data_IF_360506151568
#
_entry.id   IF_360506151568
#
_cell.length_a   1.000
_cell.length_b   1.000
_cell.length_c   1.000
_cell.angle_alpha   90.00
_cell.angle_beta   90.00
_cell.angle_gamma   90.00
#
_symmetry.space_group_name_H-M   'P 1'
#
loop_
_entity.id
_entity.type
_entity.pdbx_description
1 polymer ?
#
# COMPACT_ATOMS: atom_id res chain seq x y z
N UNK A 1 9.61 -11.33 12.70
CA UNK A 1 9.09 -9.73 11.92
C UNK A 1 11.16 -9.56 11.70
N UNK A 2 11.46 -8.61 10.62
CA UNK A 2 12.82 -8.53 10.35
C UNK A 2 13.38 -7.63 11.84
N UNK A 3 14.73 -7.57 12.23
CA UNK A 3 14.86 -6.54 13.43
C UNK A 3 15.89 -5.98 12.47
N UNK A 4 15.71 -5.50 10.89
CA UNK A 4 15.96 -4.01 11.07
C UNK A 4 15.15 -2.66 10.72
N UNK A 5 14.87 -1.94 11.46
CA UNK A 5 14.42 -1.03 11.19
C UNK A 5 14.35 0.55 10.36
N UNK A 6 13.50 0.78 9.94
CA UNK A 6 14.38 2.39 8.95
C UNK A 6 13.78 3.83 10.24
N UNK A 7 14.90 4.44 10.42
CA UNK A 7 14.75 5.44 10.81
C UNK A 7 15.14 6.74 10.32
N UNK A 8 14.22 7.64 10.69
CA UNK A 8 14.31 8.94 9.31
C UNK A 8 14.26 10.11 10.62
N UNK A 9 15.16 10.86 9.95
CA UNK A 9 15.30 12.40 10.79
C UNK A 9 15.63 13.45 10.38
N UNK A 10 14.79 14.73 10.58
CA UNK A 10 14.88 15.62 9.99
C UNK A 10 15.58 16.78 10.67
N UNK A 11 16.11 17.48 9.33
CA UNK A 11 16.92 18.74 9.98
C UNK A 11 16.20 20.00 9.40
N UNK A 12 15.81 21.30 9.78
CA UNK A 12 15.45 22.44 9.70
C UNK A 12 16.67 23.32 9.13
N UNK A 13 16.71 23.85 7.69
CA UNK A 13 17.15 24.47 7.37
C UNK A 13 17.19 25.83 8.48
N UNK A 14 18.17 26.52 8.51
CA UNK A 14 18.29 27.77 9.36
C UNK A 14 17.42 28.89 9.04
N UNK A 15 17.01 29.20 7.71
CA UNK A 15 16.44 30.11 6.54
C UNK A 15 15.40 30.19 6.86
N UNK A 16 14.29 31.53 7.49
CA UNK A 16 12.89 31.48 7.43
C UNK A 16 12.35 31.85 6.25
N UNK A 17 12.79 31.90 5.06
CA UNK A 17 12.23 32.16 3.92
C UNK A 17 11.97 30.89 2.82
N UNK A 18 12.32 29.35 3.25
CA UNK A 18 12.31 28.41 2.35
C UNK A 18 12.25 27.38 3.03
N UNK A 19 10.89 26.70 3.32
CA UNK A 19 10.53 25.32 4.20
C UNK A 19 11.63 24.43 3.74
N UNK A 20 12.92 24.53 3.42
CA UNK A 20 13.77 23.48 3.02
C UNK A 20 13.90 22.29 4.38
N UNK A 21 13.12 21.16 4.36
CA UNK A 21 13.94 20.34 5.19
C UNK A 21 14.58 19.10 4.58
N UNK A 22 16.29 18.61 5.23
CA UNK A 22 16.32 17.50 4.76
C UNK A 22 16.26 16.27 5.61
N UNK A 23 15.63 15.63 5.17
CA UNK A 23 15.06 14.28 5.69
C UNK A 23 16.27 13.02 5.60
N UNK A 24 16.77 12.68 6.24
CA UNK A 24 17.81 11.58 6.37
C UNK A 24 17.23 10.14 7.06
N UNK A 25 18.03 9.17 6.07
CA UNK A 25 17.33 7.71 6.47
C UNK A 25 18.24 6.97 6.62
N UNK A 26 18.00 6.05 7.48
CA UNK A 26 19.19 5.20 8.27
C UNK A 26 18.44 3.89 8.29
N UNK A 27 18.83 2.46 8.37
CA UNK A 27 18.50 1.26 8.86
C UNK A 27 19.25 1.15 10.41
N UNK A 28 18.66 0.74 11.10
CA UNK A 28 19.37 0.45 12.29
C UNK A 28 18.49 -1.21 12.70
N UNK A 29 19.59 -1.91 13.00
CA UNK A 29 19.58 -3.11 13.28
C UNK A 29 18.81 -3.10 15.00
N UNK A 30 17.84 -3.43 15.49
CA UNK A 30 17.46 -3.88 17.33
C UNK A 30 18.05 -4.65 18.02
N UNK A 31 17.92 -5.58 17.10
CA UNK A 31 18.96 -7.10 17.73
C UNK A 31 20.39 -6.82 17.96
N UNK A 32 21.49 -6.07 16.85
CA UNK A 32 22.51 -5.88 17.37
C UNK A 32 22.92 -4.62 17.42
N UNK A 33 21.95 -3.62 18.23
CA UNK A 33 22.22 -2.15 18.46
C UNK A 33 23.02 -1.66 17.62
N UNK A 34 23.13 -1.57 16.15
CA UNK A 34 24.02 -0.99 15.31
C UNK A 34 23.13 -0.37 14.03
N UNK A 35 23.87 0.14 13.48
CA UNK A 35 23.65 1.07 12.30
C UNK A 35 24.07 0.34 11.23
N UNK A 36 23.19 -0.31 10.09
CA UNK A 36 23.89 -0.53 8.63
C UNK A 36 24.25 0.30 8.45
N UNK A 37 25.56 0.09 6.96
CA UNK A 37 25.85 0.78 6.24
C UNK A 37 24.83 1.54 5.32
N UNK A 38 24.12 2.15 5.35
CA UNK A 38 23.09 2.80 4.78
C UNK A 38 22.11 4.33 5.46
N UNK A 39 22.67 4.95 4.70
CA UNK A 39 22.46 6.21 4.62
C UNK A 39 21.60 7.00 3.42
N UNK A 40 20.84 7.68 3.36
CA UNK A 40 19.94 8.36 2.32
C UNK A 40 19.13 9.51 2.58
N UNK A 41 19.95 10.79 1.96
CA UNK A 41 19.04 12.11 2.43
C UNK A 41 18.28 12.63 1.42
N UNK A 42 17.25 13.15 1.49
CA UNK A 42 16.42 14.13 0.48
C UNK A 42 16.37 15.17 1.09
N UNK A 43 15.88 16.37 -0.11
CA UNK A 43 15.69 17.83 0.34
C UNK A 43 14.27 17.33 0.32
N UNK A 44 13.49 18.34 1.04
CA UNK A 44 11.91 18.43 1.16
C UNK A 44 11.36 19.73 1.01
N UNK A 45 10.58 20.04 0.39
CA UNK A 45 9.61 20.96 1.13
C UNK A 45 8.37 20.64 1.50
N UNK A 46 7.93 19.50 1.91
CA UNK A 46 6.88 19.06 3.02
C UNK A 46 7.22 17.61 3.71
N UNK A 47 7.01 17.69 4.57
CA UNK A 47 7.02 16.11 4.81
C UNK A 47 5.72 14.94 4.28
N UNK A 48 5.17 15.89 5.02
CA UNK A 48 3.67 15.40 4.90
C UNK A 48 3.33 14.39 3.54
N UNK A 49 3.80 14.86 2.29
CA UNK A 49 4.04 14.42 0.96
C UNK A 49 4.88 12.81 0.90
N UNK A 50 5.44 12.41 2.17
CA UNK A 50 6.66 11.45 2.21
C UNK A 50 6.31 9.79 2.76
N UNK A 51 6.01 8.99 2.15
CA UNK A 51 5.63 7.73 2.36
C UNK A 51 7.24 6.79 2.20
N UNK A 52 7.35 6.25 3.66
CA UNK A 52 8.03 5.06 3.41
C UNK A 52 8.22 4.25 4.00
N UNK A 53 8.78 2.92 3.49
CA UNK A 53 8.89 1.71 3.90
C UNK A 53 9.99 0.60 4.15
N UNK A 54 10.53 -0.29 4.81
CA UNK A 54 11.35 -1.03 5.01
C UNK A 54 10.87 -2.31 4.98
N UNK A 55 11.06 -3.25 3.78
CA UNK A 55 10.86 -4.41 4.26
C UNK A 55 11.95 -5.28 3.18
N UNK A 56 12.75 -6.08 3.92
CA UNK A 56 14.02 -6.48 4.10
C UNK A 56 14.44 -7.44 2.68
N UNK A 57 15.59 -7.15 1.96
CA UNK A 57 16.32 -6.16 1.94
C UNK A 57 16.49 -4.73 1.29
N UNK A 58 15.05 -4.01 1.42
CA UNK A 58 14.51 -2.90 0.50
C UNK A 58 13.84 -1.87 1.39
N UNK A 59 15.00 -0.59 1.38
CA UNK A 59 14.27 0.63 1.28
C UNK A 59 13.32 1.12 0.27
N UNK A 60 12.07 1.58 0.64
CA UNK A 60 11.12 2.07 -0.45
C UNK A 60 10.80 3.95 0.17
N UNK A 61 11.70 4.37 -0.47
CA UNK A 61 11.04 6.00 -0.31
C UNK A 61 10.24 6.83 -1.22
N UNK A 62 8.82 6.92 -0.91
CA UNK A 62 8.30 7.86 -1.97
C UNK A 62 8.08 9.50 -1.52
N UNK A 63 8.54 10.04 -2.63
CA UNK A 63 7.90 11.05 -3.20
C UNK A 63 6.65 11.71 -3.41
N UNK A 64 6.39 12.77 -3.46
CA UNK A 64 5.31 12.86 -4.25
C UNK A 64 5.02 12.47 -5.84
N UNK A 65 6.12 12.24 -6.28
CA UNK A 65 6.09 12.04 -7.75
C UNK A 65 6.36 10.44 -7.88
N UNK A 66 7.86 9.85 -7.37
CA UNK A 66 8.33 9.15 -7.62
C UNK A 66 8.47 8.35 -6.39
N UNK A 67 8.43 6.78 -6.30
CA UNK A 67 9.08 5.65 -5.58
C UNK A 67 10.75 5.20 -5.91
N UNK A 68 11.66 5.89 -4.73
CA UNK A 68 12.73 5.28 -5.10
C UNK A 68 13.34 3.86 -4.03
N UNK A 69 13.75 2.87 -4.49
CA UNK A 69 13.55 1.47 -4.07
C UNK A 69 15.20 1.49 -4.00
N UNK A 70 15.69 0.96 -2.87
CA UNK A 70 17.02 1.29 -2.45
C UNK A 70 17.13 -0.37 -2.23
N UNK A 71 18.52 -1.23 -2.22
CA UNK A 71 18.74 -2.43 -1.25
C UNK A 71 19.50 -1.83 -0.16
N UNK A 72 19.34 -1.44 0.91
CA UNK A 72 20.40 -1.21 2.16
C UNK A 72 21.34 -1.87 3.05
N UNK A 73 21.33 -3.00 2.10
CA UNK A 73 22.52 -4.53 2.36
C UNK A 73 23.43 -4.06 1.80
N UNK A 74 23.62 -3.28 0.42
CA UNK A 74 24.46 -2.93 -0.44
C UNK A 74 24.71 -1.56 -1.43
N UNK A 75 23.64 -0.80 -0.21
CA UNK A 75 23.97 0.65 -0.26
C UNK A 75 23.81 1.22 -1.83
N UNK A 76 23.06 0.31 -2.77
CA UNK A 76 23.11 0.87 -4.01
C UNK A 76 21.04 1.08 -3.73
N UNK A 77 21.19 1.94 -5.05
CA UNK A 77 19.54 2.51 -5.80
C UNK A 77 19.40 1.14 -6.84
N UNK A 78 18.29 0.32 -6.79
CA UNK A 78 17.74 -0.58 -7.48
C UNK A 78 16.88 0.27 -8.55
N UNK A 79 15.85 0.67 -8.31
CA UNK A 79 15.46 1.69 -9.32
C UNK A 79 14.36 3.09 -8.53
N UNK A 80 13.94 3.64 -9.82
CA UNK A 80 13.63 5.00 -9.68
C UNK A 80 12.70 5.32 -10.39
N UNK A 81 10.77 4.96 -9.93
CA UNK A 81 9.64 4.75 -10.74
C UNK A 81 8.64 5.98 -10.39
N UNK A 82 7.83 6.53 -11.35
CA UNK A 82 6.75 7.44 -11.09
C UNK A 82 5.79 6.59 -10.20
N UNK A 83 5.07 6.70 -9.32
CA UNK A 83 4.22 5.94 -8.56
C UNK A 83 3.18 6.88 -7.68
N UNK A 84 2.09 6.76 -7.97
CA UNK A 84 0.73 7.48 -7.84
C UNK A 84 0.41 6.90 -6.42
N UNK A 85 0.82 5.72 -5.82
CA UNK A 85 0.23 5.32 -4.32
C UNK A 85 1.84 4.99 -3.60
N UNK A 86 1.70 5.00 -2.20
CA UNK A 86 2.69 4.44 -1.20
C UNK A 86 2.68 2.73 -2.05
N UNK A 87 3.84 2.64 -1.44
CA UNK A 87 4.50 0.58 -1.61
C UNK A 87 3.63 -0.16 -0.52
N UNK A 88 2.94 -1.17 -0.73
CA UNK A 88 2.70 -2.17 0.30
C UNK A 88 2.78 -3.35 0.16
N UNK A 89 2.84 -4.10 1.28
CA UNK A 89 3.59 -5.32 0.90
C UNK A 89 2.01 -6.32 0.59
N UNK A 90 2.65 -7.21 -0.52
CA UNK A 90 1.02 -8.12 -0.95
C UNK A 90 2.33 -9.24 -1.63
N UNK A 91 1.77 -10.44 -1.20
CA UNK A 91 2.27 -11.48 -1.34
C UNK A 91 3.76 -12.06 -1.06
N UNK A 92 4.57 -11.56 -0.14
CA UNK A 92 5.75 -11.70 0.03
C UNK A 92 6.64 -10.50 -1.06
N UNK A 93 6.09 -9.48 -1.48
CA UNK A 93 6.50 -8.56 -2.51
C UNK A 93 5.61 -7.49 -1.97
N UNK A 94 6.25 -6.23 -2.87
CA UNK A 94 5.92 -4.70 -2.38
C UNK A 94 5.26 -4.46 -4.05
N UNK A 95 3.83 -3.95 -4.07
CA UNK A 95 2.96 -3.63 -4.82
C UNK A 95 2.89 -1.71 -4.44
N UNK A 96 2.70 -1.42 -5.85
CA UNK A 96 2.16 0.17 -6.21
C UNK A 96 1.90 0.25 -7.61
N UNK A 97 1.05 1.47 -7.41
CA UNK A 97 0.38 2.54 -8.54
C UNK A 97 1.51 3.37 -9.62
N UNK A 98 1.60 2.38 -11.00
CA UNK A 98 2.62 3.40 -11.76
C UNK A 98 1.30 3.49 -13.30
N UNK A 99 1.39 4.43 -13.32
CA UNK A 99 0.70 4.68 -14.98
C UNK A 99 -0.46 3.97 -15.11
N UNK A 100 -1.00 3.78 -14.18
CA UNK A 100 -2.74 3.13 -14.15
C UNK A 100 -2.53 1.44 -14.21
N UNK A 101 -1.39 0.95 -13.93
CA UNK A 101 -0.96 -0.50 -13.44
C UNK A 101 -0.59 -0.77 -11.89
N UNK A 102 -1.05 -2.14 -11.86
CA UNK A 102 -0.65 -2.43 -10.51
C UNK A 102 1.09 -3.29 -10.90
N UNK A 103 2.41 -2.72 -10.42
CA UNK A 103 3.58 -3.12 -10.45
C UNK A 103 3.77 -3.64 -9.14
N UNK A 104 4.87 -4.80 -9.23
CA UNK A 104 4.88 -5.80 -8.70
C UNK A 104 6.44 -5.84 -8.32
N UNK A 105 7.26 -5.01 -7.23
CA UNK A 105 8.57 -5.64 -7.08
C UNK A 105 8.41 -6.64 -6.45
N UNK A 106 9.53 -7.77 -6.70
CA UNK A 106 9.96 -8.97 -6.57
C UNK A 106 10.94 -8.89 -5.54
N UNK A 107 10.56 -8.99 -3.98
CA UNK A 107 11.70 -8.58 -3.18
C UNK A 107 12.86 -10.21 -3.66
N UNK A 108 12.76 -11.23 -3.65
CA UNK A 108 14.08 -12.24 -3.65
C UNK A 108 14.57 -11.54 -4.99
N UNK A 109 14.30 -11.06 -6.01
CA UNK A 109 15.00 -10.76 -7.24
C UNK A 109 15.17 -10.08 -7.53
N UNK A 110 15.12 -8.65 -6.95
CA UNK A 110 14.94 -7.42 -6.99
C UNK A 110 13.94 -6.61 -8.27
N UNK A 111 13.24 -7.37 -8.69
CA UNK A 111 12.59 -7.10 -10.18
C UNK A 111 11.49 -6.47 -10.32
N UNK A 112 11.22 -5.67 -10.98
CA UNK A 112 9.78 -5.06 -10.71
C UNK A 112 9.20 -5.94 -12.61
N UNK A 113 8.19 -6.26 -12.29
CA UNK A 113 6.88 -6.68 -12.84
C UNK A 113 5.71 -5.87 -13.04
N UNK A 114 5.05 -5.98 -14.31
CA UNK A 114 3.57 -5.30 -14.45
C UNK A 114 2.98 -6.45 -13.71
N UNK A 115 2.06 -6.35 -12.67
CA UNK A 115 1.00 -7.39 -12.23
C UNK A 115 -0.53 -7.41 -12.89
N UNK A 116 -0.75 -6.14 -13.27
CA UNK A 116 -2.25 -6.38 -13.74
C UNK A 116 -1.90 -5.68 -15.50
N UNK A 117 -3.30 -6.24 -16.15
CA UNK A 117 -3.20 -5.74 -17.71
C UNK A 117 -4.25 -4.73 -17.44
N UNK A 118 -4.85 -4.33 -16.24
CA UNK A 118 -5.94 -3.45 -16.41
C UNK A 118 -5.82 -1.89 -15.70
N UNK A 119 -6.80 -0.72 -15.34
CA UNK A 119 -6.45 0.31 -15.21
C UNK A 119 -6.26 -0.06 -13.29
N UNK A 120 -5.50 0.13 -13.11
CA UNK A 120 -5.57 0.21 -11.21
C UNK A 120 -5.66 1.84 -11.47
N UNK A 121 -6.49 2.11 -9.78
CA UNK A 121 -6.94 2.89 -9.04
C UNK A 121 -5.75 3.39 -8.20
N UNK A 122 -5.65 4.22 -7.76
CA UNK A 122 -4.24 5.05 -6.96
C UNK A 122 -5.42 4.51 -5.39
N UNK A 123 -6.36 4.87 -5.61
CA UNK A 123 -7.18 4.00 -3.77
C UNK A 123 -7.47 2.36 -4.13
N UNK A 124 -6.69 1.79 -3.80
CA UNK A 124 -7.22 0.38 -3.98
C UNK A 124 -7.36 -0.22 -2.20
N UNK A 125 -7.54 -1.85 -2.56
CA UNK A 125 -7.40 -2.51 -1.17
C UNK A 125 -6.99 -4.17 -1.22
N UNK A 126 -6.07 -4.24 -0.41
CA UNK A 126 -5.83 -5.75 -0.58
C UNK A 126 -6.87 -6.47 0.15
N UNK A 127 -7.65 -7.80 -0.38
CA UNK A 127 -8.23 -8.39 0.09
C UNK A 127 -7.56 -9.43 0.55
N UNK A 128 -6.25 -10.18 0.17
CA UNK A 128 -5.66 -11.44 0.72
C UNK A 128 -4.56 -11.04 -0.08
N UNK A 129 -3.65 -12.27 0.09
CA UNK A 129 -2.82 -12.41 -1.02
C UNK A 129 -2.61 -12.59 -2.33
N UNK A 130 -3.86 -12.93 -2.65
CA UNK A 130 -4.35 -13.09 -4.19
C UNK A 130 -5.31 -12.14 -4.77
N UNK A 131 -6.16 -11.27 -3.92
CA UNK A 131 -7.56 -9.97 -4.51
C UNK A 131 -6.87 -8.90 -4.34
N UNK A 132 -7.35 -7.80 -5.12
CA UNK A 132 -7.02 -6.24 -4.63
C UNK A 132 -8.28 -5.66 -5.13
N UNK A 133 -9.00 -5.35 -4.61
CA UNK A 133 -9.82 -4.58 -4.76
C UNK A 133 -10.52 -2.93 -4.81
N UNK A 134 -10.89 -2.11 -5.46
CA UNK A 134 -10.40 -0.61 -6.22
C UNK A 134 -12.26 -0.55 -6.27
N UNK A 135 -12.10 1.02 -6.26
CA UNK A 135 -13.50 1.42 -6.42
C UNK A 135 -13.21 2.08 -7.83
N UNK A 136 -14.88 1.84 -8.72
CA UNK A 136 -14.81 2.09 -9.55
C UNK A 136 -15.73 3.83 -9.90
N UNK A 137 -16.70 3.56 -8.88
CA UNK A 137 -17.49 5.11 -8.40
C UNK A 137 -17.55 5.62 -7.07
N UNK A 138 -18.20 6.00 -6.37
CA UNK A 138 -18.80 6.45 -4.68
C UNK A 138 -18.98 5.67 -4.51
N UNK A 139 -19.83 4.21 -5.65
CA UNK A 139 -20.98 3.25 -4.59
C UNK A 139 -21.02 1.87 -5.46
N UNK A 140 -19.90 1.79 -6.20
CA UNK A 140 -19.38 0.57 -7.21
C UNK A 140 -17.79 0.23 -7.01
N UNK A 141 -17.27 -0.88 -7.22
CA UNK A 141 -15.77 -1.12 -6.77
C UNK A 141 -15.70 -2.42 -7.66
N UNK A 142 -15.04 -2.78 -7.83
CA UNK A 142 -14.28 -4.25 -8.25
C UNK A 142 -13.13 -5.01 -7.56
N UNK A 143 -13.14 -6.64 -7.66
CA UNK A 143 -12.45 -7.30 -7.54
C UNK A 143 -11.96 -7.94 -8.06
N UNK A 144 -10.47 -7.88 -7.85
CA UNK A 144 -9.55 -8.26 -8.90
C UNK A 144 -8.49 -9.45 -8.68
N UNK A 145 -8.80 -10.92 -9.38
CA UNK A 145 -7.35 -11.92 -8.51
C UNK A 145 -6.66 -11.74 -9.76
N UNK A 146 -5.39 -11.49 -8.88
CA UNK A 146 -3.56 -11.31 -9.47
C UNK A 146 -3.37 -12.39 -9.33
N UNK A 147 -2.93 -13.13 -10.74
CA UNK A 147 -2.08 -14.02 -11.09
C UNK A 147 -2.73 -15.55 -11.86
N UNK A 148 -3.92 -15.21 -12.12
CA UNK A 148 -4.74 -16.51 -13.03
C UNK A 148 -6.23 -15.90 -12.40
N UNK A 149 -7.08 -15.83 -13.85
CA UNK A 149 -8.79 -16.00 -13.40
C UNK A 149 -9.29 -14.52 -12.91
N UNK A 150 -9.37 -13.10 -13.70
CA UNK A 150 -9.83 -12.39 -13.57
C UNK A 150 -11.60 -12.96 -13.50
N UNK A 151 -12.39 -12.53 -12.45
CA UNK A 151 -13.85 -12.46 -12.19
C UNK A 151 -14.07 -10.92 -11.44
N UNK A 152 -14.93 -10.69 -12.71
CA UNK A 152 -15.46 -9.49 -12.34
C UNK A 152 -16.88 -9.85 -11.79
N UNK A 153 -17.28 -9.38 -10.22
CA UNK A 153 -18.48 -9.41 -9.61
C UNK A 153 -18.72 -7.99 -9.79
N UNK A 154 -20.01 -7.88 -10.49
CA UNK A 154 -20.62 -6.75 -10.54
C UNK A 154 -21.25 -7.13 -9.36
N UNK A 155 -21.50 -6.08 -8.32
CA UNK A 155 -22.95 -5.96 -7.09
C UNK A 155 -24.04 -5.17 -7.61
N UNK A 156 -24.93 -5.16 -8.42
CA UNK A 156 -25.76 -4.33 -9.28
C UNK A 156 -26.66 -4.06 -7.55
N UNK A 157 -26.29 -2.78 -7.30
CA UNK A 157 -27.00 -2.11 -6.49
C UNK A 157 -28.45 -1.49 -6.85
N UNK A 158 -29.35 -1.80 -6.37
CA UNK A 158 -30.34 -1.53 -6.48
C UNK A 158 -31.07 -0.07 -6.52
N UNK A 159 -31.55 0.62 -6.62
CA UNK A 159 -31.75 1.87 -6.61
C UNK A 159 -32.68 2.44 -4.80
N UNK A 160 -33.90 1.39 -4.71
CA UNK A 160 -34.34 1.20 -3.87
C UNK A 160 -33.92 0.52 -2.06
N UNK A 161 -32.31 0.19 -2.54
CA UNK A 161 -32.13 -0.92 -1.20
C UNK A 161 -30.96 0.06 -0.87
N UNK A 162 -31.06 0.29 0.58
CA UNK A 162 -30.66 1.05 1.38
C UNK A 162 -29.27 -0.14 1.67
N UNK A 163 -27.45 0.50 1.43
CA UNK A 163 -26.40 -0.30 1.79
C UNK A 163 -25.74 0.15 2.92
N UNK A 164 -25.55 -0.36 3.67
CA UNK A 164 -24.13 -0.15 5.09
C UNK A 164 -22.87 -0.67 5.18
N UNK A 165 -21.70 -0.49 4.98
CA UNK A 165 -20.80 -1.01 5.04
C UNK A 165 -19.81 -0.64 6.48
N UNK A 166 -19.54 -1.82 7.05
CA UNK A 166 -19.19 -1.86 8.62
C UNK A 166 -17.79 -2.75 8.82
N UNK A 167 -16.75 -1.94 8.51
CA UNK A 167 -15.79 -2.77 8.76
C UNK A 167 -15.50 -2.56 10.41
N UNK A 168 -15.38 -4.22 10.86
CA UNK A 168 -14.75 -4.58 12.45
C UNK A 168 -13.70 -5.32 12.15
N UNK A 169 -12.55 -4.66 13.03
CA UNK A 169 -11.54 -5.11 13.62
C UNK A 169 -11.34 -6.36 14.20
N UNK A 170 -10.99 -8.01 14.38
CA UNK A 170 -10.67 -8.30 15.57
C UNK A 170 -9.58 -8.20 16.31
N UNK A 171 -10.13 -7.72 17.54
CA UNK A 171 -9.18 -7.24 18.58
C UNK A 171 -7.53 -8.71 18.85
N UNK A 172 -7.88 -9.69 18.26
CA UNK A 172 -6.95 -10.88 18.82
C UNK A 172 -5.85 -11.10 17.43
N UNK A 173 -5.98 -10.24 16.40
CA UNK A 173 -4.91 -10.83 15.45
C UNK A 173 -4.77 -9.54 14.73
N UNK A 174 -4.27 -8.58 13.94
CA UNK A 174 -4.35 -7.37 13.42
C UNK A 174 -4.19 -8.21 11.76
N UNK A 175 -5.62 -9.00 11.53
CA UNK A 175 -6.00 -9.16 10.36
C UNK A 175 -7.50 -9.10 10.49
N UNK A 176 -7.85 -8.44 8.64
CA UNK A 176 -9.45 -7.87 8.67
C UNK A 176 -10.11 -9.06 8.31
N UNK A 177 -10.44 -9.82 9.24
CA UNK A 177 -10.88 -11.04 8.91
C UNK A 177 -12.60 -11.37 8.56
N UNK A 178 -13.32 -10.32 8.48
CA UNK A 178 -14.70 -10.01 7.73
C UNK A 178 -15.14 -8.50 7.39
N UNK A 179 -15.75 -8.54 6.24
CA UNK A 179 -16.48 -7.20 5.88
C UNK A 179 -18.03 -7.73 5.87
N UNK A 180 -18.70 -6.54 6.38
CA UNK A 180 -20.18 -6.95 6.36
C UNK A 180 -20.92 -5.60 5.82
N UNK A 181 -21.36 -6.32 4.89
CA UNK A 181 -22.69 -5.51 4.00
C UNK A 181 -23.52 -5.96 4.41
N UNK A 182 -24.42 -5.04 4.82
CA UNK A 182 -25.56 -4.97 5.17
C UNK A 182 -26.78 -4.10 3.79
N UNK A 183 -27.63 -5.39 3.51
CA UNK A 183 -28.43 -4.79 2.36
C UNK A 183 -30.05 -4.71 3.35
N UNK A 184 -30.68 -3.47 2.90
CA UNK A 184 -32.43 -3.86 3.55
C UNK A 184 -32.96 -3.13 2.05
N UNK A 185 -34.35 -4.07 2.41
CA UNK A 185 -34.95 -4.03 0.99
C UNK A 185 -36.05 -3.62 1.70
N UNK A 186 -36.29 -2.36 1.80
CA UNK A 186 -37.65 -1.66 2.14
C UNK A 186 -38.86 -1.91 1.98
N UNK A 187 -38.93 -2.41 0.55
CA UNK A 187 -40.33 -2.95 0.07
C UNK A 187 -40.53 -4.08 0.47
N UNK A 188 -39.47 -5.23 0.89
CA UNK A 188 -39.80 -6.50 1.21
C UNK A 188 -39.85 -6.59 2.87
N UNK A 189 -39.55 -5.40 3.65
CA UNK A 189 -39.23 -5.75 5.05
C UNK A 189 -38.40 -6.31 5.47
N UNK A 190 -37.16 -7.03 4.60
CA UNK A 190 -36.20 -7.77 4.77
C UNK A 190 -34.54 -7.81 4.79
N UNK A 191 -34.02 -7.87 5.50
CA UNK A 191 -32.56 -7.26 5.42
C UNK A 191 -31.39 -8.91 5.40
N UNK A 192 -30.53 -8.43 4.34
CA UNK A 192 -29.86 -9.59 3.62
C UNK A 192 -28.28 -9.03 4.74
N UNK A 193 -28.04 -9.79 5.33
CA UNK A 193 -26.22 -9.70 5.71
C UNK A 193 -25.27 -10.55 5.26
N UNK A 194 -24.61 -9.93 3.70
CA UNK A 194 -23.23 -10.86 3.50
C UNK A 194 -22.11 -10.51 4.35
N UNK A 195 -21.71 -11.56 5.10
CA UNK A 195 -20.74 -11.63 5.59
C UNK A 195 -19.46 -12.59 4.79
N UNK A 196 -18.85 -11.11 4.15
CA UNK A 196 -17.41 -11.60 3.64
C UNK A 196 -16.14 -12.44 4.54
N UNK A 197 -16.08 -13.13 4.79
CA UNK A 197 -14.98 -14.18 5.55
C UNK A 197 -13.67 -13.67 5.05
N UNK A 198 -12.53 -12.77 5.18
CA UNK A 198 -10.88 -13.35 5.05
C UNK A 198 -10.67 -13.90 5.50
N UNK A 199 -10.06 -14.98 5.01
CA UNK A 199 -8.81 -15.83 6.02
C UNK A 199 -7.82 -15.63 6.16
#
# INVERSE_FOLDING_TARGET
PAPDVLLVVEEHAQDETILNVSMHFFVYNVSELKFRDFRETQAVTRISLFAFMIYEPYVFIKDYFNLNIYNYKTSTLVDVKPSVTNPVIFNNNVIYVTAGKFMEFNVSTGKTNQLSSFDACAMFYIACDRFITQPLSLNDFQVLEVGKRESKRELTMQPNNHYWLFKRVANTNSVYTKMLIVETKVEENTRNVYVLNFW
#
